data_IF_056990103882
#
_entry.id   IF_056990103882
#
_cell.length_a   1.000
_cell.length_b   1.000
_cell.length_c   1.000
_cell.angle_alpha   90.00
_cell.angle_beta   90.00
_cell.angle_gamma   90.00
#
_symmetry.space_group_name_H-M   'P 1'
#
loop_
_entity.id
_entity.type
_entity.pdbx_description
1 polymer ?
#
# COMPACT_ATOMS: atom_id res chain seq x y z
N UNK A 1 -7.27 -1.66 17.85
CA UNK A 1 -8.59 -2.62 18.13
C UNK A 1 -8.70 -3.80 17.88
N UNK A 2 -9.31 -5.11 17.94
CA UNK A 2 -8.62 -6.87 17.22
C UNK A 2 -9.30 -5.89 15.71
N UNK A 3 -9.89 -5.74 15.03
CA UNK A 3 -10.06 -5.66 14.04
C UNK A 3 -8.51 -4.87 13.12
N UNK A 4 -8.01 -4.08 13.52
CA UNK A 4 -7.16 -3.50 12.99
C UNK A 4 -5.46 -4.61 13.37
N UNK A 5 -5.78 -5.33 14.74
CA UNK A 5 -4.90 -6.33 14.83
C UNK A 5 -4.61 -7.15 13.35
N UNK A 6 -5.72 -7.85 13.25
CA UNK A 6 -6.24 -8.56 12.52
C UNK A 6 -5.89 -8.21 11.24
N UNK A 7 -6.05 -6.99 10.60
CA UNK A 7 -5.58 -6.34 9.66
C UNK A 7 -4.39 -6.35 9.57
N UNK A 8 -3.40 -6.13 10.55
CA UNK A 8 -1.70 -5.63 10.53
C UNK A 8 -1.25 -7.43 10.41
N UNK A 9 -2.07 -8.19 11.41
CA UNK A 9 -0.96 -9.70 11.03
C UNK A 9 -1.38 -10.16 9.73
N UNK A 10 -2.70 -10.40 8.74
CA UNK A 10 -2.60 -10.46 7.59
C UNK A 10 -1.98 -9.29 6.49
N UNK A 11 -1.50 -8.01 6.71
CA UNK A 11 -0.81 -7.31 5.72
C UNK A 11 0.72 -7.95 6.55
N UNK A 12 1.08 -8.62 7.13
CA UNK A 12 2.32 -9.53 7.23
C UNK A 12 2.51 -10.68 6.44
N UNK A 13 0.94 -11.45 6.44
CA UNK A 13 0.96 -12.46 5.30
C UNK A 13 1.06 -12.07 3.78
N UNK A 14 0.71 -11.52 3.96
CA UNK A 14 0.64 -10.91 2.53
C UNK A 14 1.54 -9.97 1.32
N UNK A 15 1.90 -9.19 2.45
CA UNK A 15 3.18 -8.15 1.81
C UNK A 15 4.32 -8.32 2.78
N UNK A 16 4.44 -7.95 3.87
CA UNK A 16 5.85 -7.61 4.88
C UNK A 16 6.85 -8.72 4.73
N UNK A 17 5.85 -9.73 4.93
CA UNK A 17 6.86 -11.24 5.19
C UNK A 17 7.93 -10.79 3.73
N UNK A 18 6.77 -11.63 2.81
CA UNK A 18 7.41 -12.20 1.53
C UNK A 18 8.25 -10.30 0.88
N UNK A 19 7.71 -9.46 1.23
CA UNK A 19 8.61 -8.24 0.71
C UNK A 19 9.96 -8.24 1.21
N UNK A 20 9.88 -8.83 2.63
CA UNK A 20 11.48 -8.35 3.38
C UNK A 20 12.04 -9.61 3.46
N UNK A 21 11.70 -10.84 2.83
CA UNK A 21 12.22 -11.85 2.68
C UNK A 21 13.27 -11.45 1.48
N UNK A 22 12.33 -10.99 0.43
CA UNK A 22 12.89 -10.98 -0.56
C UNK A 22 14.13 -9.80 -0.83
N UNK A 23 13.67 -8.40 -0.22
CA UNK A 23 14.82 -7.13 0.36
C UNK A 23 15.71 -7.78 0.94
N UNK A 24 15.54 -8.50 1.77
CA UNK A 24 16.73 -9.15 2.27
C UNK A 24 17.78 -10.34 2.17
N UNK A 25 17.37 -10.84 0.75
CA UNK A 25 17.57 -12.15 0.53
C UNK A 25 19.07 -11.70 0.14
N UNK A 26 19.81 -12.81 -0.17
CA UNK A 26 21.52 -12.82 -0.37
C UNK A 26 22.10 -11.85 -1.14
N UNK A 27 22.49 -11.25 -1.41
CA UNK A 27 23.26 -11.05 -2.59
C UNK A 27 22.13 -9.50 -3.05
N UNK A 28 21.27 -9.26 -2.76
CA UNK A 28 20.10 -7.97 -2.85
C UNK A 28 20.68 -6.78 -2.34
N UNK A 29 21.37 -6.17 -3.27
CA UNK A 29 21.47 -4.58 -2.65
C UNK A 29 20.13 -3.95 -2.35
N UNK A 30 19.82 -3.16 -1.05
CA UNK A 30 19.02 -2.29 -1.24
C UNK A 30 18.50 -1.02 -2.21
N UNK A 31 19.81 -0.73 -3.35
CA UNK A 31 18.79 -0.28 -4.10
C UNK A 31 18.66 -0.32 -5.00
N UNK A 32 18.36 -1.57 -5.46
CA UNK A 32 18.04 -1.84 -6.56
C UNK A 32 16.84 -3.02 -6.54
N UNK A 33 16.19 -2.00 -5.04
CA UNK A 33 14.47 -2.64 -5.29
C UNK A 33 13.15 -1.95 -5.42
N UNK A 34 13.75 -1.09 -6.94
CA UNK A 34 13.09 -0.31 -7.92
C UNK A 34 12.19 -1.98 -8.48
N UNK A 35 12.33 -3.17 -8.87
CA UNK A 35 11.16 -3.93 -9.05
C UNK A 35 11.04 -4.17 -8.01
N UNK A 36 10.92 -4.57 -7.04
CA UNK A 36 10.58 -5.16 -5.94
C UNK A 36 9.10 -4.32 -5.28
N UNK A 37 9.29 -3.10 -5.24
CA UNK A 37 8.27 -2.03 -5.17
C UNK A 37 7.74 -1.92 -6.40
N UNK A 38 7.83 -1.90 -7.05
CA UNK A 38 6.53 -2.11 -8.85
C UNK A 38 5.44 -3.44 -8.21
N UNK A 39 6.25 -4.21 -8.08
CA UNK A 39 5.44 -5.91 -7.98
C UNK A 39 4.82 -5.10 -6.83
N UNK A 40 4.96 -4.64 -5.50
CA UNK A 40 3.93 -4.67 -4.29
C UNK A 40 3.17 -3.49 -4.70
N UNK A 41 3.46 -2.73 -5.46
CA UNK A 41 2.18 -1.18 -5.84
C UNK A 41 1.17 -2.18 -6.53
N UNK A 42 1.41 -2.96 -7.82
CA UNK A 42 0.89 -3.65 -9.09
C UNK A 42 -0.07 -4.71 -7.47
N UNK A 43 0.58 -5.44 -7.10
CA UNK A 43 -0.11 -6.20 -5.89
C UNK A 43 -1.02 -5.63 -5.10
N UNK A 44 -1.16 -4.48 -4.12
CA UNK A 44 -1.89 -3.23 -3.79
C UNK A 44 -3.19 -3.18 -5.42
N UNK A 45 -2.65 -2.78 -6.05
CA UNK A 45 -3.70 -2.96 -7.01
C UNK A 45 -4.72 -3.76 -7.52
N UNK A 46 -4.15 -5.16 -7.29
CA UNK A 46 -4.99 -6.02 -7.32
C UNK A 46 -5.92 -6.82 -6.78
N UNK A 47 -5.30 -6.42 -5.80
CA UNK A 47 -6.15 -6.69 -3.99
C UNK A 47 -7.56 -5.47 -3.88
N UNK A 48 -7.39 -4.29 -4.25
CA UNK A 48 -8.07 -3.32 -4.31
C UNK A 48 -9.11 -3.58 -5.10
N UNK A 49 -8.68 -4.17 -6.56
CA UNK A 49 -9.71 -4.24 -7.60
C UNK A 49 -10.55 -5.74 -7.28
N UNK A 50 -10.04 -6.57 -6.42
CA UNK A 50 -10.59 -7.79 -6.13
C UNK A 50 -10.30 -8.39 -4.94
N UNK A 51 -10.71 -7.57 -3.97
CA UNK A 51 -10.53 -7.68 -2.57
C UNK A 51 -11.00 -9.56 -1.77
N UNK A 52 -11.40 -10.06 -2.98
CA UNK A 52 -12.22 -11.56 -2.42
C UNK A 52 -10.60 -12.52 -2.66
N UNK A 53 -9.60 -11.81 -3.88
CA UNK A 53 -8.36 -12.90 -3.66
C UNK A 53 -7.89 -13.35 -2.69
N UNK A 54 -7.81 -12.69 -1.19
CA UNK A 54 -6.73 -12.43 -0.21
C UNK A 54 -8.48 -12.48 0.80
N UNK A 55 -9.47 -12.05 0.82
CA UNK A 55 -10.37 -12.41 1.56
C UNK A 55 -10.96 -14.24 1.57
N UNK A 56 -11.11 -14.44 0.45
CA UNK A 56 -11.75 -15.87 0.34
C UNK A 56 -10.74 -17.43 0.72
N UNK A 57 -11.30 -17.99 1.45
CA UNK A 57 -10.43 -19.30 1.92
C UNK A 57 -10.43 -20.22 1.58
N UNK A 58 -9.85 -20.42 0.06
CA UNK A 58 -9.33 -21.66 -0.71
C UNK A 58 -8.26 -21.96 -0.37
N UNK A 59 -7.54 -23.43 -0.69
CA UNK A 59 -6.83 -23.92 -0.58
C UNK A 59 -5.71 -23.44 -1.37
N UNK A 60 -5.82 -22.65 -2.68
CA UNK A 60 -4.93 -22.01 -3.63
C UNK A 60 -4.74 -20.56 -3.05
N UNK A 61 -5.82 -20.04 -2.04
CA UNK A 61 -5.84 -18.46 -2.09
C UNK A 61 -4.23 -17.63 -1.79
N UNK A 62 -3.32 -18.73 -1.74
CA UNK A 62 -1.79 -17.65 -1.47
C UNK A 62 -1.44 -17.36 -2.76
N UNK A 63 -1.96 -17.98 -3.70
CA UNK A 63 -1.46 -18.06 -5.51
C UNK A 63 -1.38 -16.54 -5.63
N UNK A 64 -2.79 -15.73 -5.18
CA UNK A 64 -2.84 -14.22 -6.04
C UNK A 64 -3.25 -13.48 -4.81
N UNK A 65 -2.87 -14.33 -3.58
CA UNK A 65 -3.21 -13.36 -2.21
C UNK A 65 -1.49 -13.55 -1.61
N UNK A 66 -0.42 -13.83 -1.73
CA UNK A 66 0.69 -13.61 -1.34
C UNK A 66 1.65 -12.77 -2.16
N UNK A 67 2.47 -11.58 -2.08
CA UNK A 67 2.83 -10.77 -3.23
C UNK A 67 3.72 -11.62 -3.99
N UNK A 68 4.63 -12.84 -2.93
CA UNK A 68 5.78 -13.39 -3.85
C UNK A 68 4.68 -14.46 -4.84
N UNK A 69 3.50 -15.18 -4.46
CA UNK A 69 2.72 -15.95 -4.81
C UNK A 69 2.70 -17.30 -4.59
N UNK A 70 3.76 -17.29 -2.87
CA UNK A 70 3.90 -18.39 -2.65
C UNK A 70 3.26 -18.72 -1.50
N UNK A 71 3.01 -20.18 -0.95
CA UNK A 71 2.22 -20.38 0.36
C UNK A 71 2.77 -19.48 1.49
N UNK A 72 1.70 -18.83 2.44
CA UNK A 72 1.67 -18.25 3.73
C UNK A 72 2.71 -18.83 4.48
N UNK A 73 3.72 -18.10 5.02
CA UNK A 73 4.15 -18.83 6.21
C UNK A 73 3.59 -18.63 7.80
N UNK A 74 3.29 -20.24 8.04
CA UNK A 74 2.35 -19.54 8.91
C UNK A 74 0.56 -19.72 8.64
N UNK A 75 0.19 -20.38 7.79
CA UNK A 75 -1.00 -21.15 7.54
C UNK A 75 -2.41 -20.58 8.77
N UNK A 76 -2.39 -21.28 9.44
CA UNK A 76 -2.74 -21.23 10.51
C UNK A 76 -3.02 -20.12 11.07
N UNK A 77 -2.07 -18.78 10.97
CA UNK A 77 -2.89 -17.67 11.43
C UNK A 77 -3.89 -16.99 10.78
N UNK A 78 -3.50 -17.39 9.02
CA UNK A 78 -4.56 -17.04 8.23
C UNK A 78 -5.84 -17.73 8.03
N UNK A 79 -5.65 -18.38 8.69
CA UNK A 79 -6.89 -19.24 8.97
C UNK A 79 -7.67 -19.18 9.94
N UNK A 80 -6.69 -18.58 11.15
CA UNK A 80 -7.36 -18.04 11.92
C UNK A 80 -8.33 -16.25 11.47
N UNK A 81 -7.41 -15.40 11.06
CA UNK A 81 -8.05 -14.06 10.85
C UNK A 81 -8.82 -14.24 9.59
N UNK A 82 -9.47 -15.62 8.73
CA UNK A 82 -10.47 -15.36 8.18
C UNK A 82 -11.90 -16.16 9.45
N UNK A 83 -11.60 -17.02 10.33
CA UNK A 83 -12.65 -17.15 11.10
C UNK A 83 -13.06 -16.25 11.78
N UNK A 84 -12.29 -14.86 12.59
CA UNK A 84 -12.79 -14.10 13.22
C UNK A 84 -13.49 -13.08 12.19
N UNK A 85 -12.70 -12.71 10.90
CA UNK A 85 -12.82 -11.95 9.91
C UNK A 85 -14.99 -12.17 9.72
N UNK A 86 -14.75 -13.27 9.92
CA UNK A 86 -16.63 -13.36 9.66
C UNK A 86 -17.33 -12.83 11.48
N UNK A 87 -16.98 -12.67 11.96
CA UNK A 87 -17.30 -12.22 12.87
C UNK A 87 -17.22 -10.91 13.14
N UNK A 88 -16.57 -9.84 12.12
CA UNK A 88 -15.89 -8.52 12.35
C UNK A 88 -16.67 -8.04 11.02
N UNK A 89 -17.62 -7.38 11.71
CA UNK A 89 -18.48 -6.61 10.16
C UNK A 89 -17.29 -5.40 9.15
N UNK A 90 -16.83 -4.70 9.99
CA UNK A 90 -15.88 -3.94 9.56
C UNK A 90 -14.87 -4.08 9.03
N UNK A 91 -14.25 -5.34 9.00
CA UNK A 91 -13.15 -5.96 8.73
C UNK A 91 -12.51 -5.72 7.43
N UNK A 92 -13.30 -5.86 6.52
CA UNK A 92 -13.07 -5.80 5.38
C UNK A 92 -12.30 -4.00 4.67
N UNK A 93 -13.49 -3.64 5.28
CA UNK A 93 -13.38 -1.90 4.85
C UNK A 93 -12.09 -1.87 5.62
N UNK A 94 -12.00 -2.18 6.67
CA UNK A 94 -10.39 -1.82 7.73
C UNK A 94 -9.27 -1.96 6.80
N UNK A 95 -9.70 -3.53 6.01
CA UNK A 95 -8.47 -3.91 5.41
C UNK A 95 -8.28 -3.32 3.99
N UNK A 96 -9.26 -3.19 3.21
CA UNK A 96 -9.13 -1.88 2.23
C UNK A 96 -8.70 -0.39 2.43
N UNK A 97 -8.96 0.51 3.26
CA UNK A 97 -8.95 1.30 4.30
C UNK A 97 -6.92 1.27 4.62
N UNK A 98 -6.85 -0.07 4.77
CA UNK A 98 -5.04 0.28 5.27
C UNK A 98 -4.51 -0.22 3.86
N UNK A 99 -4.95 -1.40 2.76
CA UNK A 99 -3.93 -1.49 1.48
C UNK A 99 -4.19 -0.35 0.77
N UNK A 100 -5.17 0.63 0.79
CA UNK A 100 -5.17 2.10 -0.02
C UNK A 100 -3.73 3.15 1.07
N UNK A 101 -3.65 3.06 1.89
CA UNK A 101 -2.97 3.51 2.94
C UNK A 101 -1.72 3.38 2.67
N UNK A 102 -1.70 2.03 2.41
CA UNK A 102 -0.16 1.52 2.13
C UNK A 102 0.34 1.66 1.02
N UNK A 103 -0.64 1.16 -0.10
CA UNK A 103 -0.45 1.79 -1.56
C UNK A 103 0.34 3.50 -1.77
N UNK A 104 -0.36 4.08 -1.14
CA UNK A 104 0.07 5.46 -0.99
C UNK A 104 1.55 5.72 -0.87
N UNK A 105 1.08 5.32 0.48
CA UNK A 105 3.19 5.39 1.15
C UNK A 105 3.84 4.85 0.39
N UNK A 106 3.86 3.32 -0.39
CA UNK A 106 4.86 2.78 -0.98
C UNK A 106 5.10 4.01 -2.69
N UNK A 107 4.20 4.26 -3.09
CA UNK A 107 3.85 5.07 -4.06
C UNK A 107 4.64 6.63 -3.83
N UNK A 108 4.48 7.61 -2.70
CA UNK A 108 5.68 8.22 -2.09
C UNK A 108 6.71 7.99 -2.04
N UNK A 109 6.92 6.48 -1.09
CA UNK A 109 8.70 6.17 -1.00
C UNK A 109 9.45 6.43 -1.96
N UNK A 110 8.75 5.23 -3.48
CA UNK A 110 8.93 4.92 -4.21
C UNK A 110 9.44 5.80 -5.08
N UNK A 111 9.05 7.30 -5.19
CA UNK A 111 9.09 8.02 -6.26
C UNK A 111 10.89 8.87 -5.73
N UNK A 112 10.86 8.73 -4.40
CA UNK A 112 12.27 9.58 -4.11
C UNK A 112 13.76 8.38 -4.63
N UNK A 113 13.46 7.20 -4.88
CA UNK A 113 14.50 6.27 -5.64
C UNK A 113 14.19 5.98 -6.64
N UNK A 114 13.78 6.71 -8.00
CA UNK A 114 13.95 6.92 -9.31
C UNK A 114 15.38 7.36 -9.86
N UNK A 115 15.77 6.51 -10.61
CA UNK A 115 17.33 6.74 -11.11
C UNK A 115 17.67 8.36 -11.57
N UNK A 116 17.91 9.00 -11.01
CA UNK A 116 18.08 10.74 -11.69
C UNK A 116 17.96 11.52 -10.20
N UNK A 117 17.98 11.29 -9.50
CA UNK A 117 17.73 12.44 -8.10
C UNK A 117 17.35 13.43 -8.23
N UNK A 118 16.53 13.78 -9.05
CA UNK A 118 15.96 15.37 -8.81
C UNK A 118 14.68 15.27 -9.25
N UNK A 119 13.96 15.82 -8.77
CA UNK A 119 12.43 16.71 -8.62
C UNK A 119 11.15 15.81 -8.57
N UNK A 120 10.51 15.55 -8.11
CA UNK A 120 9.20 15.30 -6.85
C UNK A 120 9.33 16.39 -6.19
N UNK A 121 10.36 16.95 -5.49
CA UNK A 121 9.95 18.58 -4.76
C UNK A 121 9.62 19.17 -5.82
N UNK A 122 8.64 19.30 -6.75
CA UNK A 122 7.68 19.95 -7.59
C UNK A 122 7.05 20.55 -6.68
N UNK A 123 7.29 22.11 -6.22
CA UNK A 123 6.48 22.57 -5.03
C UNK A 123 4.91 22.77 -5.37
N UNK A 124 4.29 21.90 -6.04
CA UNK A 124 3.08 21.50 -6.69
C UNK A 124 2.23 20.81 -4.85
N UNK A 125 2.86 19.77 -4.15
CA UNK A 125 2.29 19.36 -3.37
C UNK A 125 2.09 20.38 -2.14
N UNK A 126 2.96 21.20 -1.70
CA UNK A 126 2.97 21.84 -0.21
C UNK A 126 2.26 23.19 -0.30
N UNK A 127 1.78 23.48 -1.65
CA UNK A 127 0.67 24.79 -1.65
C UNK A 127 -0.70 24.23 -2.00
N UNK A 128 -1.12 23.04 -1.95
CA UNK A 128 -2.33 22.42 -1.42
C UNK A 128 -3.20 22.24 -0.22
N UNK A 129 -2.22 22.23 0.72
CA UNK A 129 -2.26 22.13 2.22
C UNK A 129 -2.40 23.67 2.62
N UNK A 130 -1.47 24.56 2.30
CA UNK A 130 -1.38 26.36 2.43
C UNK A 130 -2.65 26.92 1.93
N UNK A 131 -3.41 26.57 1.26
CA UNK A 131 -4.51 27.21 -0.13
C UNK A 131 -5.31 26.92 0.71
N UNK A 132 -6.42 26.06 1.72
CA UNK A 132 -7.33 26.53 2.08
C UNK A 132 -7.88 26.57 3.68
N UNK A 133 -7.11 27.86 3.92
CA UNK A 133 -7.20 28.76 4.78
C UNK A 133 -7.37 30.18 4.23
N UNK A 134 -7.34 30.54 3.04
CA UNK A 134 -7.52 31.66 2.88
C UNK A 134 -8.32 32.32 1.61
N UNK A 135 -9.35 31.55 1.26
CA UNK A 135 -10.47 31.62 0.35
C UNK A 135 -12.00 32.94 1.50
N UNK A 136 -11.00 33.97 1.94
CA UNK A 136 -11.83 35.04 2.21
C UNK A 136 -11.17 36.10 1.81
N UNK A 137 -11.82 36.98 1.12
CA UNK A 137 -11.11 38.25 0.51
C UNK A 137 -9.84 38.34 -0.49
N UNK A 138 -9.82 38.36 -1.42
CA UNK A 138 -10.41 40.33 -2.60
C UNK A 138 -10.07 39.69 -3.95
N UNK A 139 -10.99 40.16 -4.65
CA UNK A 139 -10.77 40.87 -6.02
C UNK A 139 -9.93 41.70 -5.99
N UNK A 140 -8.28 41.23 -7.16
CA UNK A 140 -8.06 42.42 -8.07
C UNK A 140 -6.94 41.61 -9.50
N UNK A 141 -8.28 41.55 -10.58
CA UNK A 141 -7.73 42.41 -11.58
C UNK A 141 -6.53 42.04 -12.48
N UNK A 142 -6.55 41.40 -13.47
CA UNK A 142 -5.86 41.12 -14.79
C UNK A 142 -4.84 42.79 -15.08
N UNK A 143 -3.37 42.28 -15.08
CA UNK A 143 -2.57 43.01 -16.23
C UNK A 143 -1.88 42.03 -16.47
N UNK A 144 -1.46 42.49 -18.36
CA UNK A 144 -1.16 41.74 -19.11
C UNK A 144 -0.16 42.58 -20.06
N UNK A 145 1.08 42.53 -19.92
CA UNK A 145 2.23 43.27 -20.43
C UNK A 145 3.36 42.31 -21.31
N UNK A 146 3.40 41.88 -21.99
CA UNK A 146 4.56 41.90 -22.92
C UNK A 146 5.71 41.86 -23.25
#
# INVERSE_FOLDING_TARGET
TITELLVLAFYNKIFSHPYMTAARAPGVNGLDLGPLREKFIAHCDTILANPDLVLSLSGDAWKPGSLDGQPWTHPEVVKCIHQCAQMLPHFRGALLAFVTGVHEMFAQFSAEFIEGGMEVWTWNGILRTHLRTHSCCVKMSVCKVM
#
